data_IF_888665442509
#
_entry.id   IF_888665442509
#
_cell.length_a   1.000
_cell.length_b   1.000
_cell.length_c   1.000
_cell.angle_alpha   90.00
_cell.angle_beta   90.00
_cell.angle_gamma   90.00
#
_symmetry.space_group_name_H-M   'P 1'
#
loop_
_entity.id
_entity.type
_entity.pdbx_description
1 polymer ?
#
# COMPACT_ATOMS: atom_id res chain seq x y z
N UNK A 1 22.35 -19.38 -13.11
CA UNK A 1 20.93 -19.12 -12.47
C UNK A 1 21.40 -19.07 -10.88
N UNK A 2 21.03 -17.55 -10.82
CA UNK A 2 20.51 -16.95 -9.96
C UNK A 2 19.53 -17.31 -9.05
N UNK A 3 19.53 -18.43 -7.80
CA UNK A 3 18.63 -18.79 -6.89
C UNK A 3 17.75 -17.43 -6.29
N UNK A 4 16.90 -17.05 -7.21
CA UNK A 4 16.13 -15.96 -5.70
C UNK A 4 15.72 -16.55 -4.74
N UNK A 5 16.88 -15.22 -3.87
CA UNK A 5 16.57 -16.10 -2.13
C UNK A 5 15.26 -15.58 -1.67
N UNK A 6 14.58 -16.48 -1.42
CA UNK A 6 13.09 -16.02 -0.58
C UNK A 6 13.41 -15.77 0.35
N UNK A 7 13.00 -14.34 0.90
CA UNK A 7 12.91 -13.90 2.72
C UNK A 7 12.95 -15.31 3.52
N UNK A 8 12.27 -16.39 3.50
CA UNK A 8 12.06 -17.26 4.18
C UNK A 8 13.57 -17.84 3.60
N UNK A 9 14.02 -17.95 2.96
CA UNK A 9 15.28 -19.04 2.73
C UNK A 9 16.62 -17.83 3.32
N UNK A 10 16.59 -16.64 3.37
CA UNK A 10 17.19 -15.41 3.94
C UNK A 10 17.70 -15.74 5.88
N UNK A 11 15.94 -16.14 5.87
CA UNK A 11 15.76 -15.63 7.10
C UNK A 11 16.33 -17.35 8.23
N UNK A 12 16.53 -18.32 7.11
CA UNK A 12 16.80 -19.66 7.74
C UNK A 12 15.42 -20.44 7.91
N UNK A 13 14.41 -20.22 7.70
CA UNK A 13 13.55 -20.42 8.25
C UNK A 13 12.03 -21.61 7.25
N UNK A 14 11.15 -21.88 7.64
CA UNK A 14 10.44 -22.84 6.75
C UNK A 14 9.00 -22.52 6.47
N UNK A 15 8.80 -21.89 7.55
CA UNK A 15 7.07 -21.33 7.50
C UNK A 15 6.82 -19.69 7.87
N UNK A 16 6.54 -18.81 7.22
CA UNK A 16 5.81 -17.50 7.79
C UNK A 16 5.74 -16.94 9.15
N UNK A 17 4.83 -18.21 9.84
CA UNK A 17 5.20 -18.25 11.41
C UNK A 17 6.64 -18.12 11.55
N UNK A 18 7.18 -18.78 12.00
CA UNK A 18 8.49 -19.34 12.35
C UNK A 18 9.60 -17.79 11.88
N UNK A 19 9.10 -17.18 10.59
CA UNK A 19 9.35 -16.17 10.09
C UNK A 19 9.06 -14.23 10.79
N UNK A 20 7.83 -14.58 10.93
CA UNK A 20 7.10 -13.78 11.88
C UNK A 20 7.75 -13.56 13.51
N UNK A 21 8.71 -15.02 14.27
CA UNK A 21 8.75 -14.95 15.53
C UNK A 21 10.36 -14.79 15.47
N UNK A 22 10.89 -15.03 14.06
CA UNK A 22 12.50 -14.51 14.16
C UNK A 22 12.41 -12.99 14.28
N UNK A 23 11.64 -12.27 13.20
CA UNK A 23 11.96 -11.00 13.03
C UNK A 23 11.01 -9.75 14.27
N UNK A 24 11.70 -9.60 15.22
CA UNK A 24 11.54 -8.58 16.30
C UNK A 24 11.22 -7.10 16.14
N UNK A 25 11.94 -6.84 15.13
CA UNK A 25 11.71 -5.08 14.52
C UNK A 25 11.24 -4.66 13.40
N UNK A 26 11.06 -4.00 13.01
CA UNK A 26 10.46 -3.02 11.64
C UNK A 26 12.29 -3.36 10.86
N UNK A 27 13.74 -3.08 11.61
CA UNK A 27 15.01 -2.95 11.00
C UNK A 27 15.07 -4.37 10.56
N UNK A 28 15.01 -5.13 11.72
CA UNK A 28 14.97 -6.78 11.04
C UNK A 28 14.71 -7.10 10.09
N UNK A 29 13.35 -6.92 9.67
CA UNK A 29 12.69 -6.72 8.41
C UNK A 29 13.20 -6.63 7.31
N UNK A 30 13.63 -4.94 7.33
CA UNK A 30 14.25 -4.20 6.44
C UNK A 30 15.35 -5.07 5.81
N UNK A 31 16.43 -5.20 7.08
CA UNK A 31 17.59 -5.86 6.65
C UNK A 31 17.40 -7.34 5.83
N UNK A 32 16.23 -8.04 6.55
CA UNK A 32 16.35 -9.49 5.77
C UNK A 32 15.50 -9.10 4.23
N UNK A 33 14.69 -8.41 3.86
CA UNK A 33 15.07 -7.33 2.70
C UNK A 33 15.83 -7.48 1.72
N UNK A 34 16.78 -6.79 2.35
CA UNK A 34 17.75 -6.32 1.50
C UNK A 34 18.76 -7.97 1.55
N UNK A 35 19.23 -8.32 2.12
CA UNK A 35 19.69 -9.80 2.02
C UNK A 35 19.11 -10.73 1.08
N UNK A 36 17.61 -10.84 1.30
CA UNK A 36 16.94 -11.49 -0.10
C UNK A 36 17.21 -10.76 -0.92
N UNK A 37 17.77 -9.60 -1.56
CA UNK A 37 18.38 -8.90 -2.77
C UNK A 37 17.27 -7.94 -3.33
N UNK A 38 16.37 -7.46 -2.24
CA UNK A 38 15.77 -6.48 -2.72
C UNK A 38 16.71 -4.74 -2.70
N UNK A 39 17.02 -4.38 -4.05
CA UNK A 39 17.97 -3.45 -4.11
C UNK A 39 16.98 -1.71 -4.25
N UNK A 40 16.19 -1.99 -5.03
CA UNK A 40 14.73 -0.64 -5.46
C UNK A 40 13.48 -1.58 -5.59
N UNK A 41 12.42 -0.61 -5.19
CA UNK A 41 11.63 -0.92 -5.12
C UNK A 41 9.99 0.23 -6.22
N UNK A 42 9.35 0.17 -6.92
CA UNK A 42 8.51 0.84 -7.74
C UNK A 42 7.42 0.27 -6.64
N UNK A 43 6.34 1.36 -5.88
CA UNK A 43 5.33 0.63 -5.31
C UNK A 43 4.12 1.71 -6.04
N UNK A 44 3.24 0.92 -5.92
CA UNK A 44 1.15 1.61 -6.41
C UNK A 44 0.59 1.16 -5.36
N UNK A 45 -0.22 2.11 -5.15
CA UNK A 45 -0.75 1.98 -3.58
C UNK A 45 -2.44 1.74 -4.22
N UNK A 46 -3.15 0.69 -3.89
CA UNK A 46 -4.73 1.25 -3.87
C UNK A 46 -5.46 0.88 -2.61
N UNK A 47 -6.27 1.86 -2.40
CA UNK A 47 -7.15 2.25 -1.19
C UNK A 47 -8.87 1.91 -1.58
N UNK A 48 -8.97 0.45 -0.50
CA UNK A 48 -10.36 0.24 -0.87
C UNK A 48 -11.74 1.14 0.13
N UNK A 49 -12.32 1.73 -0.70
CA UNK A 49 -13.42 2.87 -0.07
C UNK A 49 -14.75 2.21 0.11
N UNK A 50 -14.50 1.21 0.11
CA UNK A 50 -16.06 0.17 0.25
C UNK A 50 -16.65 0.58 1.30
N UNK A 51 -17.67 0.82 1.48
CA UNK A 51 -18.60 0.46 2.59
C UNK A 51 -18.68 -0.40 4.13
N UNK A 52 -17.95 -1.29 3.48
CA UNK A 52 -17.46 -2.52 4.18
C UNK A 52 -16.65 -1.58 5.58
N UNK A 53 -16.06 -0.81 5.37
CA UNK A 53 -15.06 0.16 6.14
C UNK A 53 -16.00 0.96 7.61
N UNK A 54 -17.21 1.11 6.97
CA UNK A 54 -18.49 1.61 7.98
C UNK A 54 -18.56 0.73 9.08
N UNK A 55 -18.66 -0.59 8.82
CA UNK A 55 -19.15 -1.52 9.54
C UNK A 55 -18.17 -2.76 10.38
N UNK A 56 -16.79 -2.75 9.76
CA UNK A 56 -15.89 -3.82 10.03
C UNK A 56 -15.04 -2.75 11.22
N UNK A 57 -15.24 -1.60 11.16
CA UNK A 57 -14.62 -0.88 12.66
C UNK A 57 -15.40 -1.26 13.94
N UNK A 58 -16.49 -1.61 13.84
CA UNK A 58 -17.48 -1.62 14.70
C UNK A 58 -17.00 -2.71 16.15
N UNK A 59 -15.79 -4.00 15.47
CA UNK A 59 -15.14 -4.79 16.76
C UNK A 59 -13.46 -4.19 16.84
N UNK A 60 -13.27 -3.66 15.94
CA UNK A 60 -11.51 -3.32 16.40
C UNK A 60 -11.18 -2.09 15.99
N UNK A 61 -12.50 -1.45 15.82
CA UNK A 61 -12.07 0.33 16.07
C UNK A 61 -12.59 1.25 16.83
N UNK A 62 -13.16 0.32 17.53
CA UNK A 62 -14.33 1.15 18.42
C UNK A 62 -16.11 1.65 18.00
N UNK A 63 -16.26 1.05 17.10
CA UNK A 63 -17.21 1.38 16.45
C UNK A 63 -17.09 2.32 15.30
N UNK A 64 -16.21 2.99 15.28
CA UNK A 64 -15.56 4.00 14.14
C UNK A 64 -15.01 3.60 12.75
N UNK A 65 -15.18 4.15 11.48
CA UNK A 65 -15.18 3.53 10.16
C UNK A 65 -13.45 3.12 10.06
N UNK A 66 -13.18 2.75 9.53
CA UNK A 66 -11.71 1.78 9.38
C UNK A 66 -10.71 3.29 8.45
N UNK A 67 -11.93 4.11 7.85
CA UNK A 67 -11.04 5.18 7.19
C UNK A 67 -11.01 6.75 8.28
N UNK A 68 -11.63 6.55 9.68
CA UNK A 68 -11.76 7.62 10.20
C UNK A 68 -10.81 8.82 10.36
N UNK A 69 -10.67 9.74 10.06
CA UNK A 69 -9.93 11.08 9.92
C UNK A 69 -9.71 11.56 11.34
N UNK A 70 -8.61 11.48 12.53
CA UNK A 70 -8.51 12.06 13.54
C UNK A 70 -7.12 12.17 14.58
N UNK A 71 -7.37 13.86 14.92
CA UNK A 71 -6.05 14.40 15.10
C UNK A 71 -4.93 13.45 16.51
N UNK A 72 -5.64 12.67 17.05
CA UNK A 72 -5.33 11.88 18.08
C UNK A 72 -5.04 10.40 17.97
N UNK A 73 -5.91 9.87 16.94
CA UNK A 73 -5.66 8.24 16.73
C UNK A 73 -5.59 8.15 15.21
N UNK A 74 -4.80 7.39 14.43
CA UNK A 74 -4.62 6.57 13.42
C UNK A 74 -5.71 5.79 13.17
N UNK A 75 -6.34 6.00 11.85
CA UNK A 75 -7.02 4.57 11.67
C UNK A 75 -5.58 3.47 11.34
N UNK A 76 -6.59 2.13 10.92
CA UNK A 76 -5.64 0.86 9.93
C UNK A 76 -4.92 1.57 8.60
N UNK A 77 -5.21 2.44 7.83
CA UNK A 77 -5.15 2.87 6.88
C UNK A 77 -3.21 3.81 6.85
N UNK A 78 -4.09 4.58 8.11
CA UNK A 78 -2.43 5.81 8.27
C UNK A 78 -1.68 4.84 8.83
N UNK A 79 -1.69 3.66 9.76
CA UNK A 79 -0.90 2.63 10.33
C UNK A 79 -0.09 2.12 9.21
N UNK A 80 -0.91 1.55 8.14
CA UNK A 80 -0.15 0.72 7.50
C UNK A 80 0.90 1.15 6.75
N UNK A 81 0.15 3.17 6.06
CA UNK A 81 1.31 3.58 5.23
C UNK A 81 2.08 3.91 5.64
N UNK A 82 2.25 4.34 7.42
CA UNK A 82 3.43 4.41 7.86
C UNK A 82 4.27 3.97 8.23
N UNK A 83 3.93 2.58 8.80
CA UNK A 83 4.83 1.29 8.51
C UNK A 83 5.42 1.31 7.20
N UNK A 84 4.63 0.91 6.10
CA UNK A 84 5.43 0.78 4.63
C UNK A 84 6.30 1.75 4.62
N UNK A 85 6.24 3.08 4.68
CA UNK A 85 7.24 4.33 5.07
C UNK A 85 8.52 3.62 5.43
N UNK A 86 8.36 3.19 6.20
CA UNK A 86 9.61 2.97 7.11
C UNK A 86 10.24 1.72 7.15
N UNK A 87 9.53 0.95 6.52
CA UNK A 87 10.09 -0.59 5.96
C UNK A 87 10.96 0.33 4.68
N UNK A 88 10.00 0.48 4.00
CA UNK A 88 10.34 0.57 2.70
C UNK A 88 11.20 1.98 2.24
N UNK A 89 11.33 2.72 2.95
CA UNK A 89 12.28 3.95 3.07
C UNK A 89 13.88 3.88 1.89
N UNK A 90 14.45 2.56 2.55
CA UNK A 90 15.79 2.60 2.68
C UNK A 90 15.89 1.63 0.96
N UNK A 91 14.54 1.45 0.27
CA UNK A 91 14.69 1.04 -0.91
C UNK A 91 14.04 1.46 -1.96
N UNK A 92 13.60 3.02 -1.66
CA UNK A 92 12.53 3.57 -2.29
C UNK A 92 13.26 4.37 -3.04
N UNK A 93 13.22 3.80 -4.70
CA UNK A 93 14.28 4.24 -5.29
C UNK A 93 13.36 5.71 -6.25
N UNK A 94 14.04 6.60 -6.48
CA UNK A 94 13.49 8.14 -6.57
C UNK A 94 12.29 8.09 -7.88
N UNK A 95 11.07 7.76 -7.11
CA UNK A 95 9.79 7.16 -8.06
C UNK A 95 9.00 7.79 -7.53
N UNK A 96 7.66 7.62 -8.41
CA UNK A 96 6.57 9.04 -8.06
C UNK A 96 5.65 7.45 -7.91
N UNK A 97 5.05 8.01 -6.79
CA UNK A 97 3.90 6.39 -6.18
C UNK A 97 2.18 6.75 -6.56
N UNK A 98 2.37 6.18 -7.91
CA UNK A 98 0.81 6.26 -8.48
C UNK A 98 -0.03 5.67 -7.08
N UNK A 99 -1.22 6.21 -6.73
CA UNK A 99 -2.06 6.35 -5.42
C UNK A 99 -3.30 6.02 -5.92
N UNK A 100 -4.38 5.06 -5.74
CA UNK A 100 -5.78 4.95 -6.31
C UNK A 100 -6.73 4.31 -5.22
N UNK A 101 -7.56 4.71 -5.24
CA UNK A 101 -8.98 4.52 -4.67
C UNK A 101 -10.11 3.81 -5.32
N UNK A 102 -10.39 3.09 -5.16
CA UNK A 102 -11.51 2.18 -5.25
C UNK A 102 -12.64 1.65 -4.86
N UNK A 103 -14.31 1.16 -4.93
CA UNK A 103 -15.25 0.80 -4.55
C UNK A 103 -15.87 2.31 -3.42
N UNK A 104 -15.63 3.27 -4.30
CA UNK A 104 -16.20 4.31 -4.05
C UNK A 104 -17.86 4.63 -4.57
N UNK A 105 -18.73 5.46 -4.21
CA UNK A 105 -20.13 5.78 -5.31
C UNK A 105 -19.81 5.74 -6.41
N UNK A 106 -18.35 6.95 -6.87
CA UNK A 106 -18.31 7.36 -8.12
C UNK A 106 -17.91 6.08 -8.97
N UNK A 107 -16.87 5.25 -8.19
CA UNK A 107 -16.39 4.36 -9.43
C UNK A 107 -16.74 2.79 -9.12
N UNK A 108 -17.82 2.71 -8.25
CA UNK A 108 -18.07 1.33 -7.82
C UNK A 108 -17.25 0.07 -8.41
N UNK A 109 -17.62 -0.81 -9.40
CA UNK A 109 -17.03 -2.12 -9.40
C UNK A 109 -15.64 -2.17 -10.74
N UNK A 110 -16.19 -0.90 -11.98
CA UNK A 110 -15.87 -0.71 -12.80
C UNK A 110 -14.48 -0.03 -13.07
N UNK A 111 -14.34 1.33 -12.17
CA UNK A 111 -12.79 2.02 -12.44
C UNK A 111 -12.13 2.36 -10.82
N UNK A 112 -10.82 2.97 -11.28
CA UNK A 112 -10.48 3.28 -9.79
C UNK A 112 -10.03 4.94 -9.83
N UNK A 113 -9.80 5.83 -9.05
CA UNK A 113 -9.71 7.08 -9.30
C UNK A 113 -8.75 7.39 -8.76
N UNK A 114 -7.82 8.38 -9.29
CA UNK A 114 -6.85 8.98 -8.48
C UNK A 114 -6.59 9.38 -7.51
N UNK A 115 -5.76 9.20 -6.08
CA UNK A 115 -6.07 10.23 -4.98
C UNK A 115 -5.47 11.32 -4.98
N UNK A 116 -4.41 11.63 -5.99
CA UNK A 116 -3.73 12.71 -6.35
C UNK A 116 -4.06 13.68 -7.64
N UNK A 117 -4.62 14.15 -7.85
CA UNK A 117 -5.39 14.66 -9.62
C UNK A 117 -4.51 14.88 -10.19
N UNK A 118 -3.37 16.20 -10.12
CA UNK A 118 -2.24 17.01 -10.57
C UNK A 118 -1.00 15.50 -10.69
N UNK A 119 -0.95 14.57 -10.71
CA UNK A 119 0.04 13.51 -10.77
C UNK A 119 0.06 12.79 -10.00
N UNK A 120 1.32 11.94 -9.28
CA UNK A 120 1.81 11.10 -8.43
C UNK A 120 2.28 11.51 -7.00
N UNK A 121 2.43 10.50 -6.18
CA UNK A 121 3.06 10.96 -5.14
C UNK A 121 4.57 10.89 -4.80
N UNK A 122 5.05 11.90 -4.44
CA UNK A 122 6.37 11.65 -4.23
C UNK A 122 7.24 10.19 -3.75
N UNK A 123 6.51 10.45 -2.50
CA UNK A 123 6.93 9.67 -1.48
C UNK A 123 6.25 8.67 -0.36
N UNK A 124 5.84 8.41 0.68
CA UNK A 124 4.53 7.89 1.45
C UNK A 124 4.33 8.52 2.25
N UNK A 125 5.31 9.84 2.60
CA UNK A 125 4.82 10.40 3.55
C UNK A 125 3.77 11.73 2.85
N UNK A 126 4.14 12.00 1.05
CA UNK A 126 3.17 12.84 0.80
C UNK A 126 1.84 11.72 0.20
N UNK A 127 1.91 10.88 0.07
CA UNK A 127 0.83 10.09 -0.06
C UNK A 127 -0.05 9.42 1.14
N UNK A 128 0.78 9.39 2.74
CA UNK A 128 -0.34 10.03 3.58
C UNK A 128 -1.17 11.24 3.98
N UNK A 129 -0.17 12.56 3.33
CA UNK A 129 -1.31 13.61 3.19
C UNK A 129 -2.13 13.78 2.37
N UNK A 130 -1.95 13.45 0.94
CA UNK A 130 -2.81 13.31 -0.01
C UNK A 130 -4.46 12.40 1.01
N UNK A 131 -4.10 11.19 1.31
CA UNK A 131 -4.92 10.04 1.73
C UNK A 131 -5.83 11.28 3.08
N UNK A 132 -5.03 11.70 3.95
CA UNK A 132 -5.92 12.69 4.92
C UNK A 132 -6.68 13.65 4.75
N UNK A 133 -6.26 14.14 3.57
CA UNK A 133 -7.13 15.49 2.52
C UNK A 133 -8.28 14.49 2.29
N UNK A 134 -8.05 13.81 0.99
CA UNK A 134 -9.53 13.16 0.34
C UNK A 134 -10.34 12.72 1.10
N UNK A 135 -9.53 12.09 1.65
CA UNK A 135 -10.79 10.43 2.47
C UNK A 135 -12.22 11.41 3.80
N UNK A 136 -11.81 12.17 3.60
CA UNK A 136 -13.32 13.09 4.09
C UNK A 136 -14.56 13.02 3.03
N UNK A 137 -14.10 13.34 2.27
CA UNK A 137 -15.07 13.79 0.78
C UNK A 137 -15.00 12.61 -0.19
N UNK A 138 -14.63 11.59 0.39
CA UNK A 138 -14.89 10.29 -0.68
C UNK A 138 -16.62 9.55 0.03
N UNK A 139 -17.25 9.17 -1.07
CA UNK A 139 -18.73 8.81 -0.12
C UNK A 139 -18.08 7.03 -0.47
N UNK A 140 -18.09 5.95 0.52
CA UNK A 140 -17.78 4.76 0.71
C UNK A 140 -19.02 3.78 0.33
N UNK A 141 -19.11 3.40 -0.53
CA UNK A 141 -19.75 2.63 -1.70
C UNK A 141 -19.53 1.06 -1.94
N UNK A 142 -19.80 -0.02 -3.01
CA UNK A 142 -19.30 -1.09 -3.35
C UNK A 142 -20.24 -1.35 -4.31
N UNK A 143 -19.93 -2.57 -4.80
CA UNK A 143 -19.32 -3.48 -3.99
C UNK A 143 -17.82 -3.72 -4.38
N UNK A 144 -16.78 -4.66 -3.28
CA UNK A 144 -15.50 -4.90 -3.75
C UNK A 144 -15.06 -5.26 -4.94
N UNK A 145 -14.38 -4.92 -5.84
CA UNK A 145 -13.62 -5.34 -7.03
C UNK A 145 -12.19 -4.98 -7.17
N UNK A 146 -11.05 -5.95 -7.37
CA UNK A 146 -10.03 -5.63 -6.87
C UNK A 146 -9.50 -5.90 -8.47
N UNK A 147 -10.30 -5.99 -9.72
CA UNK A 147 -9.79 -6.15 -11.15
C UNK A 147 -9.61 -4.88 -11.79
N UNK A 148 -10.02 -3.66 -11.51
CA UNK A 148 -9.83 -2.33 -11.75
C UNK A 148 -8.09 -2.21 -11.64
N UNK A 149 -8.19 -1.94 -9.83
CA UNK A 149 -6.90 -2.03 -9.51
C UNK A 149 -5.66 -2.33 -10.06
N UNK A 150 -5.95 -3.83 -10.50
CA UNK A 150 -5.30 -4.84 -11.03
C UNK A 150 -4.87 -4.73 -12.91
N UNK A 151 -5.29 -4.30 -13.55
CA UNK A 151 -5.74 -3.56 -15.10
C UNK A 151 -4.53 -2.24 -14.85
N UNK A 152 -4.75 -1.42 -13.90
CA UNK A 152 -4.09 -0.48 -13.49
C UNK A 152 -2.94 -0.47 -13.19
N UNK A 153 -2.19 -1.24 -12.41
CA UNK A 153 -1.50 -1.83 -11.93
C UNK A 153 -0.39 -2.52 -13.14
N UNK A 154 -1.15 -3.36 -13.78
CA UNK A 154 -0.37 -3.64 -15.04
C UNK A 154 -0.02 -2.54 -16.07
N UNK A 155 -0.85 -1.49 -16.60
CA UNK A 155 -0.64 -0.89 -17.04
C UNK A 155 0.47 0.29 -17.25
N UNK A 156 0.65 0.60 -15.88
CA UNK A 156 1.59 1.52 -15.33
C UNK A 156 2.84 0.52 -15.48
N UNK A 157 2.92 -0.66 -15.34
CA UNK A 157 4.07 -1.27 -15.18
C UNK A 157 4.73 -1.79 -16.14
N UNK A 158 3.94 -1.72 -17.26
CA UNK A 158 4.16 -1.51 -18.96
C UNK A 158 4.55 -0.32 -19.15
N UNK A 159 4.37 0.66 -18.88
CA UNK A 159 4.41 1.75 -19.30
C UNK A 159 5.98 1.92 -18.60
N UNK A 160 6.00 1.17 -17.28
CA UNK A 160 7.87 2.08 -16.72
C UNK A 160 8.75 0.97 -17.37
N UNK A 161 7.79 0.09 -17.81
CA UNK A 161 9.46 -0.93 -18.38
C UNK A 161 9.82 -0.34 -20.10
N UNK A 162 8.55 0.19 -20.84
CA UNK A 162 8.27 1.01 -21.70
C UNK A 162 9.63 2.16 -21.77
N UNK A 163 9.63 2.88 -20.49
CA UNK A 163 10.74 4.16 -20.54
C UNK A 163 12.04 3.61 -19.66
N UNK A 164 12.17 1.99 -20.16
CA UNK A 164 13.52 1.76 -20.15
C UNK A 164 14.22 1.39 -21.82
N UNK A 165 14.04 1.96 -22.29
CA UNK A 165 14.97 2.35 -23.75
C UNK A 165 16.39 1.87 -23.30
N UNK A 166 17.35 1.06 -23.58
CA UNK A 166 19.02 0.61 -23.71
C UNK A 166 20.14 1.75 -23.38
#
# INVERSE_FOLDING_TARGET
>A
MRKRSSLLSVLGVTSTQEMLLTLTSLEDLSNAMRKAGLQSTNLIFGIDYTASNKYQGERCFQGRSLHSIDTFKENPYQQVIKIMGRILAPFATSGFIPAYGFGDVKTSDWSVFKLKPEGECKDLDELLQVYDAITPTISLSGPTNFAPLIYEAIEICEKVQNYHIQ
#
